data_IF_720181311566
#
_entry.id   IF_720181311566
#
_cell.length_a   1.000
_cell.length_b   1.000
_cell.length_c   1.000
_cell.angle_alpha   90.00
_cell.angle_beta   90.00
_cell.angle_gamma   90.00
#
_symmetry.space_group_name_H-M   'P 1'
#
loop_
_entity.id
_entity.type
_entity.pdbx_description
1 polymer ?
#
# COMPACT_ATOMS: atom_id res chain seq x y z
N UNK A 1 -62.06 4.42 -2.83
CA UNK A 1 -61.14 3.81 -2.92
C UNK A 1 -60.10 4.16 -2.74
N UNK A 2 -58.99 4.38 -1.96
CA UNK A 2 -58.03 3.11 -1.64
C UNK A 2 -57.29 2.28 -2.77
N UNK A 3 -56.24 2.73 -3.02
CA UNK A 3 -55.41 2.26 -2.87
C UNK A 3 -53.76 3.30 -2.56
N UNK A 4 -53.00 3.73 -1.30
CA UNK A 4 -51.45 4.30 -1.29
C UNK A 4 -50.99 2.72 -1.76
N UNK A 5 -49.50 2.80 -1.83
CA UNK A 5 -48.60 2.26 -1.54
C UNK A 5 -47.03 2.82 -1.23
N UNK A 6 -46.39 2.34 -0.07
CA UNK A 6 -45.46 3.11 0.35
C UNK A 6 -44.23 2.70 0.41
N UNK A 7 -42.71 2.70 0.28
CA UNK A 7 -41.54 2.43 0.25
C UNK A 7 -41.16 1.60 1.42
N UNK A 8 -40.93 0.41 0.80
CA UNK A 8 -40.12 -0.75 1.89
C UNK A 8 -38.60 -0.29 2.21
N UNK A 9 -38.29 0.22 3.95
CA UNK A 9 -36.86 -0.23 4.21
C UNK A 9 -37.39 -1.77 4.72
N UNK A 10 -35.89 -2.36 4.69
CA UNK A 10 -35.92 -3.40 4.70
C UNK A 10 -34.85 -3.09 5.87
N UNK A 11 -35.40 -3.30 7.16
CA UNK A 11 -34.45 -3.15 8.68
C UNK A 11 -33.97 -4.40 8.71
N UNK A 12 -33.03 -5.14 9.17
CA UNK A 12 -32.48 -5.72 10.15
C UNK A 12 -33.49 -6.35 11.31
N UNK A 13 -32.90 -7.81 10.91
CA UNK A 13 -33.11 -9.13 12.04
C UNK A 13 -32.21 -9.87 12.26
N UNK A 14 -31.98 -9.61 13.86
CA UNK A 14 -30.92 -10.66 14.02
C UNK A 14 -32.37 -11.53 14.46
N UNK A 15 -32.24 -13.06 14.22
CA UNK A 15 -32.72 -14.06 14.93
C UNK A 15 -31.98 -14.95 16.13
N UNK A 16 -32.32 -15.08 17.34
CA UNK A 16 -31.62 -15.24 18.57
C UNK A 16 -32.68 -16.81 18.73
N UNK A 17 -31.79 -17.95 18.14
CA UNK A 17 -32.57 -19.14 18.36
C UNK A 17 -32.39 -19.35 20.01
N UNK A 18 -32.98 -19.47 20.90
CA UNK A 18 -33.46 -20.09 22.18
C UNK A 18 -34.33 -21.19 21.92
N UNK A 19 -33.80 -22.34 22.04
CA UNK A 19 -34.91 -23.52 22.26
C UNK A 19 -35.01 -24.15 23.52
N UNK A 20 -35.90 -24.06 24.11
CA UNK A 20 -36.11 -24.84 25.84
C UNK A 20 -36.76 -26.25 25.47
N UNK A 21 -36.29 -27.06 26.69
CA UNK A 21 -36.69 -27.92 27.03
C UNK A 21 -36.54 -28.38 28.80
N UNK A 22 -37.42 -28.24 29.14
CA UNK A 22 -37.59 -28.15 30.80
C UNK A 22 -36.70 -29.06 31.29
N UNK A 23 -36.03 -29.33 32.57
CA UNK A 23 -36.13 -30.48 33.40
C UNK A 23 -35.91 -29.31 35.30
N UNK A 24 -37.47 -29.98 35.63
CA UNK A 24 -37.33 -29.60 37.47
C UNK A 24 -36.06 -29.17 38.67
N UNK A 25 -36.64 -28.65 39.07
CA UNK A 25 -35.30 -27.88 40.40
C UNK A 25 -34.72 -28.87 41.53
N UNK A 26 -33.47 -28.16 41.72
CA UNK A 26 -33.25 -28.19 42.58
C UNK A 26 -32.35 -26.74 43.23
N UNK A 27 -32.87 -26.40 44.32
CA UNK A 27 -32.06 -25.09 44.63
C UNK A 27 -30.51 -26.18 45.66
N UNK A 28 -29.58 -25.26 45.02
CA UNK A 28 -28.21 -25.01 45.66
C UNK A 28 -27.39 -24.25 45.39
N UNK A 29 -27.63 -22.87 46.53
CA UNK A 29 -26.86 -21.91 46.16
C UNK A 29 -25.18 -22.06 45.77
N UNK A 30 -24.24 -21.74 44.57
CA UNK A 30 -23.53 -21.60 44.34
C UNK A 30 -23.02 -20.55 43.81
N UNK A 31 -21.99 -19.59 44.34
CA UNK A 31 -21.37 -18.25 43.68
C UNK A 31 -20.99 -18.24 42.41
N UNK A 32 -21.68 -17.37 41.07
CA UNK A 32 -21.24 -17.36 40.02
C UNK A 32 -20.27 -16.53 39.45
N UNK A 33 -18.71 -17.43 39.78
CA UNK A 33 -18.07 -16.90 39.19
C UNK A 33 -17.82 -16.91 37.69
N UNK A 34 -17.99 -15.64 37.21
CA UNK A 34 -17.95 -15.11 35.85
C UNK A 34 -16.78 -15.72 34.98
N UNK A 35 -17.00 -16.91 34.06
CA UNK A 35 -15.70 -17.35 33.66
C UNK A 35 -15.99 -16.34 32.05
N UNK A 36 -14.86 -15.68 32.65
CA UNK A 36 -13.99 -14.45 31.45
C UNK A 36 -13.81 -15.86 30.33
N UNK A 37 -14.37 -15.00 29.11
CA UNK A 37 -13.78 -15.96 28.08
C UNK A 37 -13.44 -14.79 27.90
N UNK A 38 -11.96 -15.47 28.51
CA UNK A 38 -10.54 -15.29 28.28
C UNK A 38 -10.14 -15.70 26.85
N UNK A 39 -10.41 -14.83 26.08
CA UNK A 39 -9.46 -15.01 24.80
C UNK A 39 -8.55 -15.44 24.54
N UNK A 40 -8.01 -16.89 24.34
CA UNK A 40 -6.44 -17.72 24.51
C UNK A 40 -5.97 -17.52 23.21
N UNK A 41 -5.00 -16.53 23.19
CA UNK A 41 -4.34 -16.16 21.78
C UNK A 41 -3.45 -17.61 21.58
N UNK A 42 -4.32 -17.95 20.46
CA UNK A 42 -3.09 -19.33 20.22
C UNK A 42 -1.70 -20.04 20.72
N UNK A 43 -1.41 -20.10 21.30
CA UNK A 43 0.31 -20.77 21.62
C UNK A 43 0.84 -20.94 20.08
N UNK A 44 1.93 -20.03 19.71
CA UNK A 44 2.43 -19.65 18.42
C UNK A 44 4.16 -19.85 18.73
N UNK A 45 4.69 -21.12 18.25
CA UNK A 45 5.50 -21.67 18.22
C UNK A 45 7.01 -20.90 17.54
N UNK A 46 8.35 -20.58 17.51
CA UNK A 46 9.21 -19.76 16.96
C UNK A 46 9.48 -20.41 15.60
N UNK A 47 9.10 -22.06 15.78
CA UNK A 47 9.79 -22.69 13.98
C UNK A 47 8.75 -22.70 13.58
N UNK A 48 7.32 -22.19 13.63
CA UNK A 48 5.74 -22.17 12.65
C UNK A 48 6.54 -20.73 12.35
N UNK A 49 6.77 -19.62 12.80
CA UNK A 49 6.84 -18.08 11.99
C UNK A 49 7.96 -18.11 11.40
N UNK A 50 8.89 -19.14 11.73
CA UNK A 50 10.39 -18.80 10.84
C UNK A 50 10.06 -19.77 9.27
N UNK A 51 9.04 -20.56 9.64
CA UNK A 51 8.86 -21.81 8.60
C UNK A 51 7.93 -20.75 7.64
N UNK A 52 6.69 -20.15 7.95
CA UNK A 52 6.04 -19.26 6.88
C UNK A 52 6.88 -17.70 6.43
N UNK A 53 7.87 -17.25 7.32
CA UNK A 53 8.83 -15.96 7.11
C UNK A 53 9.28 -16.36 5.69
N UNK A 54 9.80 -17.93 5.76
CA UNK A 54 10.62 -18.60 4.44
C UNK A 54 9.87 -18.58 3.33
N UNK A 55 8.58 -18.98 3.77
CA UNK A 55 7.67 -19.30 2.48
C UNK A 55 7.23 -18.53 1.86
N UNK A 56 6.80 -17.28 2.41
CA UNK A 56 6.66 -16.19 1.92
C UNK A 56 7.73 -15.32 1.29
N UNK A 57 8.91 -15.76 1.80
CA UNK A 57 9.94 -15.10 0.88
C UNK A 57 9.89 -15.73 -0.35
N UNK A 58 10.04 -17.09 -0.47
CA UNK A 58 10.39 -17.91 -1.78
C UNK A 58 9.04 -17.42 -2.22
N UNK A 59 7.62 -17.35 -1.82
CA UNK A 59 6.95 -16.73 -3.04
C UNK A 59 6.88 -15.44 -3.20
N UNK A 60 7.55 -14.57 -2.70
CA UNK A 60 7.91 -13.15 -2.93
C UNK A 60 8.82 -12.70 -4.09
N UNK A 61 10.06 -13.73 -4.00
CA UNK A 61 11.23 -13.84 -4.44
C UNK A 61 11.94 -14.89 -4.91
N UNK A 62 11.29 -15.98 -5.01
CA UNK A 62 11.66 -17.11 -5.50
C UNK A 62 11.94 -17.74 -6.69
N UNK A 63 10.99 -16.86 -7.81
CA UNK A 63 11.30 -16.89 -8.96
C UNK A 63 11.75 -15.91 -10.00
N UNK A 64 13.37 -15.81 -9.74
CA UNK A 64 14.26 -14.93 -10.36
C UNK A 64 13.72 -13.93 -11.76
N UNK A 65 13.01 -13.35 -12.19
CA UNK A 65 12.60 -13.11 -13.44
C UNK A 65 11.28 -12.38 -13.40
N UNK A 66 10.62 -13.25 -12.77
CA UNK A 66 9.05 -13.35 -12.24
C UNK A 66 8.76 -12.15 -11.82
N UNK A 67 7.97 -11.03 -12.41
CA UNK A 67 7.61 -9.57 -12.05
C UNK A 67 6.10 -9.79 -11.32
N UNK A 68 6.17 -9.93 -10.57
CA UNK A 68 5.03 -10.71 -9.79
C UNK A 68 3.80 -9.87 -9.40
N UNK A 69 4.41 -8.42 -8.70
CA UNK A 69 3.46 -7.69 -8.06
C UNK A 69 3.11 -8.49 -7.11
N UNK A 70 3.28 -9.52 -6.18
CA UNK A 70 2.34 -10.46 -5.04
C UNK A 70 3.27 -9.71 -4.02
N UNK A 71 1.62 -9.44 -3.22
CA UNK A 71 2.04 -8.85 -1.87
C UNK A 71 1.32 -9.66 -0.70
N UNK A 72 1.74 -10.36 0.04
CA UNK A 72 1.66 -10.95 1.26
C UNK A 72 1.61 -10.31 2.62
N UNK A 73 0.28 -9.95 3.80
CA UNK A 73 0.83 -9.68 5.11
C UNK A 73 0.32 -11.31 5.77
N UNK A 74 1.61 -11.15 7.15
CA UNK A 74 1.99 -12.31 7.99
C UNK A 74 1.38 -11.72 8.76
N UNK A 75 0.77 -12.55 9.73
CA UNK A 75 0.28 -11.80 11.11
C UNK A 75 0.51 -13.18 11.94
N UNK A 76 1.04 -12.52 13.42
CA UNK A 76 1.71 -13.33 14.41
C UNK A 76 0.77 -12.75 15.44
N UNK A 77 0.46 -14.06 16.05
CA UNK A 77 -0.81 -13.85 17.93
C UNK A 77 0.60 -13.13 18.34
N UNK A 78 1.60 -13.80 18.68
CA UNK A 78 2.81 -13.18 19.85
C UNK A 78 3.86 -12.33 18.73
N UNK A 79 3.83 -10.76 19.26
CA UNK A 79 4.71 -10.00 18.58
C UNK A 79 6.41 -10.03 18.53
N UNK A 80 6.64 -10.66 20.02
CA UNK A 80 7.75 -11.18 20.15
C UNK A 80 8.65 -11.66 19.27
N UNK A 81 8.03 -13.10 18.77
CA UNK A 81 8.29 -13.58 17.62
C UNK A 81 8.58 -12.84 16.16
N UNK A 82 8.15 -11.57 16.15
CA UNK A 82 7.92 -11.19 15.02
C UNK A 82 8.34 -9.59 15.10
N UNK A 83 9.54 -9.41 15.99
CA UNK A 83 10.27 -8.36 16.38
C UNK A 83 9.87 -7.17 16.58
N UNK A 84 8.67 -7.54 17.48
CA UNK A 84 7.44 -6.34 18.33
C UNK A 84 6.66 -6.19 17.23
N UNK A 85 6.20 -6.84 15.87
CA UNK A 85 5.10 -6.73 15.68
C UNK A 85 4.14 -7.42 15.19
N UNK A 86 3.02 -7.38 15.36
CA UNK A 86 1.74 -8.82 15.32
C UNK A 86 1.80 -8.91 13.40
N UNK A 87 2.13 -8.09 12.60
CA UNK A 87 1.93 -7.67 11.60
C UNK A 87 3.27 -7.61 10.71
N UNK A 88 3.83 -8.55 9.13
CA UNK A 88 4.83 -7.97 8.44
C UNK A 88 4.43 -7.78 7.33
N UNK A 89 5.10 -7.21 6.20
CA UNK A 89 4.35 -7.16 5.16
C UNK A 89 5.67 -8.13 3.98
N UNK A 90 5.49 -8.84 3.10
CA UNK A 90 6.34 -9.69 2.50
C UNK A 90 5.53 -9.31 1.07
N UNK A 91 6.19 -8.27 -0.17
CA UNK A 91 5.83 -7.78 -1.25
C UNK A 91 7.23 -7.49 -2.42
N UNK A 92 6.50 -8.30 -3.59
CA UNK A 92 7.31 -7.83 -4.94
C UNK A 92 6.54 -6.55 -5.13
N UNK A 93 6.94 -5.87 -6.26
CA UNK A 93 6.56 -4.59 -7.22
C UNK A 93 6.50 -4.97 -8.40
N UNK A 94 5.97 -4.58 -8.65
CA UNK A 94 6.22 -4.43 -11.01
C UNK A 94 7.36 -3.78 -10.87
N UNK A 95 8.54 -4.64 -11.68
CA UNK A 95 9.82 -3.97 -11.87
C UNK A 95 9.89 -3.25 -13.43
N UNK A 96 9.75 -3.00 -14.45
CA UNK A 96 10.04 -2.85 -15.44
C UNK A 96 11.71 -1.69 -15.87
N UNK A 97 12.37 -2.59 -17.02
CA UNK A 97 13.62 -1.87 -17.72
C UNK A 97 12.76 -1.66 -19.59
N UNK A 98 11.71 -2.45 -19.70
CA UNK A 98 11.04 -1.42 -21.03
C UNK A 98 9.69 -0.88 -20.62
N UNK A 99 9.74 0.36 -21.61
CA UNK A 99 8.67 1.57 -21.02
C UNK A 99 7.16 0.66 -21.39
N UNK A 100 7.16 0.63 -22.34
CA UNK A 100 5.54 -0.21 -22.84
C UNK A 100 5.71 -1.44 -22.54
N UNK A 101 6.32 -2.36 -21.38
CA UNK A 101 5.79 -3.36 -20.69
C UNK A 101 5.18 -2.07 -19.53
N UNK A 102 5.73 -1.50 -19.32
CA UNK A 102 5.46 -0.48 -17.59
C UNK A 102 4.01 0.06 -18.06
N UNK A 103 3.87 0.66 -19.77
CA UNK A 103 2.55 1.61 -19.99
C UNK A 103 1.30 0.27 -19.78
N UNK A 104 1.97 -0.85 -20.86
CA UNK A 104 0.84 -2.20 -20.69
C UNK A 104 0.26 -2.50 -19.59
N UNK A 105 1.23 -2.76 -17.93
CA UNK A 105 1.22 -2.79 -17.12
C UNK A 105 0.29 -1.41 -15.96
N UNK A 106 0.40 -1.02 -16.07
CA UNK A 106 -0.09 0.80 -15.97
C UNK A 106 -1.18 1.00 -16.13
N UNK A 107 -1.71 0.23 -17.38
CA UNK A 107 -2.81 0.84 -18.24
C UNK A 107 -3.84 0.12 -17.30
N UNK A 108 -3.53 -1.04 -16.59
CA UNK A 108 -4.45 -2.20 -16.31
C UNK A 108 -5.37 -2.28 -14.94
N UNK A 109 -4.41 -1.05 -14.15
CA UNK A 109 -4.23 -0.78 -12.79
C UNK A 109 -5.71 0.54 -12.43
N UNK A 110 -5.91 0.93 -11.63
CA UNK A 110 -7.08 2.28 -11.32
C UNK A 110 -5.61 2.87 -10.98
N UNK A 111 -6.09 3.95 -11.69
CA UNK A 111 -5.44 5.42 -10.84
C UNK A 111 -4.58 5.94 -11.91
N UNK A 112 -3.91 7.06 -11.70
CA UNK A 112 -3.50 7.88 -12.45
C UNK A 112 -2.25 6.99 -13.31
N UNK A 113 -1.79 7.59 -14.81
CA UNK A 113 -0.31 6.63 -14.96
C UNK A 113 0.26 7.62 -15.41
N UNK A 114 1.68 7.57 -15.33
CA UNK A 114 2.78 8.21 -15.13
C UNK A 114 3.53 7.80 -16.83
N UNK A 115 3.30 8.97 -17.51
CA UNK A 115 3.71 8.84 -19.05
C UNK A 115 5.26 9.74 -19.60
N UNK A 116 5.87 9.17 -20.47
CA UNK A 116 6.94 10.12 -20.68
C UNK A 116 6.51 11.85 -21.34
N UNK A 117 7.54 12.41 -20.19
CA UNK A 117 6.31 13.60 -20.68
C UNK A 117 7.12 14.41 -22.39
N UNK A 118 5.76 15.30 -23.02
CA UNK A 118 5.74 15.67 -24.04
C UNK A 118 7.19 16.86 -24.06
N UNK A 119 8.21 16.80 -25.19
CA UNK A 119 9.07 17.59 -25.26
C UNK A 119 10.25 17.42 -23.71
N UNK A 120 10.21 16.09 -24.07
CA UNK A 120 11.75 15.51 -22.96
C UNK A 120 12.65 15.94 -23.78
N UNK A 121 14.16 16.58 -23.61
CA UNK A 121 15.02 16.78 -24.46
C UNK A 121 15.50 15.77 -25.17
N UNK A 122 15.80 15.10 -25.99
CA UNK A 122 17.04 14.20 -27.01
C UNK A 122 17.91 14.09 -26.12
N UNK A 123 17.88 12.34 -25.82
CA UNK A 123 18.82 11.66 -24.59
C UNK A 123 18.40 11.06 -23.63
N UNK A 124 17.34 11.69 -23.09
CA UNK A 124 16.67 11.41 -21.95
C UNK A 124 15.62 9.44 -22.67
N UNK A 125 16.71 8.93 -21.92
CA UNK A 125 15.96 7.48 -22.16
C UNK A 125 15.11 6.66 -20.84
N UNK A 126 13.91 6.11 -20.71
CA UNK A 126 13.86 5.18 -20.22
C UNK A 126 14.58 4.17 -19.44
N UNK A 127 15.32 4.40 -17.92
CA UNK A 127 16.23 3.61 -17.49
C UNK A 127 15.30 2.31 -16.77
N UNK A 128 14.24 2.93 -16.17
CA UNK A 128 13.85 1.99 -15.46
C UNK A 128 12.13 2.27 -15.11
N UNK A 129 11.24 1.30 -14.08
CA UNK A 129 10.16 1.85 -13.69
C UNK A 129 9.74 0.54 -12.73
N UNK A 130 9.10 1.36 -11.64
CA UNK A 130 8.35 0.40 -10.83
C UNK A 130 6.88 0.86 -10.45
N UNK A 131 6.24 -0.10 -10.32
CA UNK A 131 4.68 0.00 -9.49
C UNK A 131 4.43 -0.69 -8.19
N UNK A 132 4.05 0.27 -7.07
CA UNK A 132 3.92 -0.82 -5.84
C UNK A 132 2.41 -0.80 -5.68
N UNK A 133 1.94 -1.62 -4.66
CA UNK A 133 0.75 -2.24 -4.37
C UNK A 133 0.20 -0.98 -3.34
N UNK A 134 -1.14 -0.52 -3.10
CA UNK A 134 -1.18 0.34 -2.36
C UNK A 134 -1.70 0.02 -0.99
N UNK A 135 -0.68 -0.48 -0.48
CA UNK A 135 -0.61 -0.94 1.10
C UNK A 135 -1.04 -0.05 2.09
N UNK A 136 -0.27 1.50 1.67
CA UNK A 136 -0.41 2.68 2.47
C UNK A 136 -2.04 2.94 2.66
N UNK A 137 -2.67 2.87 1.96
CA UNK A 137 -3.87 2.88 1.78
C UNK A 137 -4.56 2.12 1.91
N UNK A 138 -4.42 0.99 2.21
CA UNK A 138 -5.68 -0.11 2.76
C UNK A 138 -5.11 -0.98 4.15
N UNK A 139 -4.06 -0.26 4.48
CA UNK A 139 -2.87 -1.34 5.84
C UNK A 139 -3.91 -1.45 7.16
N UNK A 140 -4.78 -0.63 7.47
CA UNK A 140 -5.67 -0.93 8.52
C UNK A 140 -6.40 -1.71 8.46
N UNK A 141 -7.47 -1.78 7.04
CA UNK A 141 -8.53 -2.53 6.72
C UNK A 141 -7.59 -3.74 6.34
N UNK A 142 -7.12 -4.34 5.75
CA UNK A 142 -5.84 -5.60 5.49
C UNK A 142 -5.56 -6.14 6.47
N UNK A 143 -5.08 -5.24 7.69
CA UNK A 143 -4.41 -6.04 8.80
C UNK A 143 -5.78 -6.57 10.10
N UNK A 144 -6.65 -5.88 9.81
CA UNK A 144 -8.28 -6.16 10.80
C UNK A 144 -8.75 -7.48 9.75
N UNK A 145 -8.79 -7.40 8.62
CA UNK A 145 -9.42 -8.58 7.98
C UNK A 145 -8.23 -9.82 8.42
N UNK A 146 -7.41 -9.60 7.90
CA UNK A 146 -6.06 -11.11 8.47
C UNK A 146 -6.31 -11.52 9.63
N UNK A 147 -6.09 -10.77 10.51
CA UNK A 147 -6.34 -11.06 12.22
C UNK A 147 -7.77 -11.57 12.48
N UNK A 148 -8.47 -11.27 12.15
CA UNK A 148 -9.95 -11.76 12.04
C UNK A 148 -10.04 -12.81 11.66
N UNK A 149 -9.70 -13.46 10.23
CA UNK A 149 -9.34 -14.69 9.82
C UNK A 149 -8.59 -15.42 10.20
N UNK A 150 -7.70 -14.98 11.20
CA UNK A 150 -6.64 -15.91 11.81
C UNK A 150 -7.61 -16.74 12.82
N UNK A 151 -8.19 -15.46 14.00
CA UNK A 151 -8.71 -15.34 15.20
C UNK A 151 -9.84 -16.22 14.74
N UNK A 152 -10.89 -16.19 13.88
CA UNK A 152 -11.77 -17.50 13.42
C UNK A 152 -11.08 -18.65 13.16
N UNK A 153 -10.36 -18.61 12.37
CA UNK A 153 -9.35 -20.25 12.37
C UNK A 153 -8.68 -20.49 13.55
N UNK A 154 -8.45 -20.07 14.77
CA UNK A 154 -7.71 -20.10 15.82
C UNK A 154 -5.98 -20.28 15.51
N UNK A 155 -5.97 -19.55 14.57
CA UNK A 155 -4.30 -19.91 14.18
C UNK A 155 -3.39 -18.49 14.73
N UNK A 156 -2.32 -19.29 15.27
CA UNK A 156 -1.49 -18.29 15.81
C UNK A 156 -0.42 -17.47 14.87
N UNK A 157 -0.62 -18.32 13.98
CA UNK A 157 0.26 -17.52 12.49
C UNK A 157 -0.75 -17.96 11.18
N UNK A 158 -0.73 -16.63 10.78
CA UNK A 158 -1.80 -16.97 9.02
C UNK A 158 -1.15 -16.15 8.59
N UNK A 159 -1.04 -15.86 7.62
CA UNK A 159 -1.30 -14.82 6.05
C UNK A 159 -1.57 -15.03 5.24
N UNK A 160 -2.50 -13.77 4.53
CA UNK A 160 -3.05 -13.52 3.57
C UNK A 160 -2.26 -12.51 1.74
N UNK A 161 -2.80 -13.17 0.47
CA UNK A 161 -2.74 -12.48 -0.11
C UNK A 161 -3.00 -11.24 -0.17
N UNK A 162 -2.67 -9.61 -0.74
CA UNK A 162 -3.01 -8.84 -1.22
C UNK A 162 -3.51 -8.70 -2.43
N UNK A 163 -4.97 -9.03 -2.71
CA UNK A 163 -5.34 -8.91 -4.33
C UNK A 163 -5.31 -7.40 -4.49
N UNK A 164 -4.81 -6.73 -5.79
CA UNK A 164 -4.92 -5.62 -5.77
C UNK A 164 -4.98 -5.16 -7.28
N UNK A 165 -6.27 -4.16 -8.08
CA UNK A 165 -5.98 -3.74 -9.26
C UNK A 165 -6.30 -2.34 -9.23
N UNK A 166 -5.60 -1.70 -7.92
CA UNK A 166 -5.34 -0.10 -8.19
C UNK A 166 -3.64 0.00 -7.95
N UNK A 167 -3.35 1.44 -8.84
CA UNK A 167 -1.98 1.72 -8.33
C UNK A 167 -1.62 1.91 -6.81
N UNK A 168 -0.96 1.64 -6.19
CA UNK A 168 -0.38 2.30 -4.80
C UNK A 168 0.73 3.41 -4.92
N UNK A 169 2.01 3.16 -5.55
CA UNK A 169 2.81 4.20 -6.29
C UNK A 169 3.44 3.74 -7.17
N UNK A 170 3.78 4.67 -8.01
CA UNK A 170 4.58 4.39 -9.77
C UNK A 170 5.83 5.61 -9.25
N UNK A 171 6.92 5.01 -9.80
CA UNK A 171 8.30 5.05 -9.93
C UNK A 171 8.79 5.09 -11.30
N UNK A 172 9.23 5.99 -12.05
CA UNK A 172 9.61 5.91 -13.46
C UNK A 172 10.84 6.96 -13.22
N UNK A 173 12.36 6.48 -14.14
CA UNK A 173 13.59 6.90 -14.38
C UNK A 173 13.62 7.08 -15.52
N UNK A 174 14.38 8.20 -16.32
CA UNK A 174 14.88 8.09 -17.30
C UNK A 174 16.16 9.08 -17.17
N UNK A 175 17.62 8.76 -18.13
CA UNK A 175 19.09 9.03 -17.55
C UNK A 175 19.25 9.51 -19.31
N UNK A 176 20.03 11.06 -19.25
CA UNK A 176 20.68 10.76 -20.01
C UNK A 176 22.64 11.17 -19.95
N UNK A 177 22.88 10.19 -20.18
CA UNK A 177 24.58 10.21 -19.60
C UNK A 177 24.64 10.06 -18.10
N UNK A 178 25.29 11.39 -17.55
CA UNK A 178 24.87 11.59 -15.84
C UNK A 178 23.78 12.44 -15.37
N UNK A 179 22.70 12.92 -16.38
CA UNK A 179 21.87 13.32 -16.03
C UNK A 179 20.34 12.42 -15.45
N UNK A 180 19.43 12.55 -14.48
CA UNK A 180 18.39 11.78 -14.58
C UNK A 180 17.21 12.81 -14.50
N UNK A 181 16.39 12.23 -14.87
CA UNK A 181 14.95 13.22 -14.00
C UNK A 181 14.08 11.73 -13.64
N UNK A 182 13.52 11.68 -12.20
CA UNK A 182 12.57 10.64 -11.93
C UNK A 182 11.28 11.53 -11.74
N UNK A 183 9.90 10.47 -12.09
CA UNK A 183 8.82 11.41 -12.22
C UNK A 183 8.32 10.25 -10.66
N UNK A 184 7.53 10.24 -9.64
CA UNK A 184 6.22 9.64 -9.11
C UNK A 184 5.28 9.97 -9.27
N UNK A 185 4.20 8.75 -8.87
CA UNK A 185 2.64 9.38 -7.98
C UNK A 185 2.40 8.77 -6.81
N UNK A 186 1.57 8.95 -5.58
CA UNK A 186 1.36 7.98 -4.55
C UNK A 186 -0.06 8.25 -4.48
N UNK A 187 -0.33 8.01 -3.77
CA UNK A 187 -1.88 8.64 -3.16
C UNK A 187 -1.51 9.43 -1.82
N UNK A 188 -2.25 10.99 -1.88
CA UNK A 188 -1.85 11.86 -0.96
C UNK A 188 -2.32 11.23 0.14
N UNK A 189 -3.39 10.61 0.85
CA UNK A 189 -3.33 9.98 2.07
C UNK A 189 -3.45 11.41 3.25
N UNK A 190 -4.30 12.05 2.61
CA UNK A 190 -4.21 13.51 3.79
C UNK A 190 -3.33 14.28 3.94
N UNK A 191 -2.21 14.25 3.46
CA UNK A 191 -1.16 14.71 2.56
C UNK A 191 -1.72 16.05 2.46
N UNK A 192 -1.44 16.91 2.56
CA UNK A 192 -2.07 18.93 1.72
C UNK A 192 -0.40 18.86 1.19
N UNK A 193 -0.55 19.01 0.13
CA UNK A 193 0.79 20.03 -0.54
C UNK A 193 0.19 20.94 -0.95
N UNK A 194 0.96 21.63 -1.91
CA UNK A 194 0.52 23.37 -2.41
C UNK A 194 -0.75 23.56 -2.59
N UNK A 195 -1.14 24.31 -1.96
CA UNK A 195 -2.50 25.02 -2.15
C UNK A 195 -2.51 25.87 -3.49
N UNK A 196 -3.12 24.80 -4.45
CA UNK A 196 -2.93 25.38 -5.86
C UNK A 196 -1.58 25.78 -6.55
N UNK A 197 -0.97 24.86 -7.08
CA UNK A 197 -0.05 24.62 -8.40
C UNK A 197 1.00 23.87 -7.60
N UNK A 198 2.11 24.13 -8.49
CA UNK A 198 3.45 23.58 -8.39
C UNK A 198 4.10 24.02 -7.29
N UNK A 199 4.88 23.16 -6.10
CA UNK A 199 5.87 23.79 -5.68
C UNK A 199 7.45 23.06 -6.03
N UNK A 200 8.04 23.67 -6.37
CA UNK A 200 9.32 23.84 -6.83
C UNK A 200 10.47 24.23 -5.62
N UNK A 201 11.61 22.95 -5.17
CA UNK A 201 12.43 22.86 -4.48
C UNK A 201 13.72 22.98 -4.84
N UNK A 202 14.84 23.84 -4.63
CA UNK A 202 16.22 23.88 -5.41
C UNK A 202 17.17 22.34 -4.45
N UNK A 203 18.00 21.82 -5.56
CA UNK A 203 18.77 21.36 -4.25
C UNK A 203 19.85 21.49 -3.56
N UNK A 204 20.04 23.02 -3.50
CA UNK A 204 20.67 23.90 -2.91
C UNK A 204 19.86 24.32 -1.69
N UNK A 205 19.03 24.23 -1.67
CA UNK A 205 17.68 24.48 -0.50
C UNK A 205 17.48 23.14 0.55
N UNK A 206 18.23 22.30 0.60
CA UNK A 206 18.56 20.54 1.23
C UNK A 206 19.75 21.23 1.93
N UNK A 207 19.42 21.25 3.38
CA UNK A 207 20.21 21.41 4.31
C UNK A 207 21.60 20.92 4.42
N UNK A 208 23.21 21.31 4.57
CA UNK A 208 23.94 20.48 4.11
C UNK A 208 24.08 19.21 4.61
N UNK A 209 24.12 19.14 6.14
CA UNK A 209 23.91 18.31 6.92
C UNK A 209 23.63 16.82 6.94
N UNK A 210 22.51 17.02 6.54
CA UNK A 210 21.35 16.58 6.09
C UNK A 210 21.42 15.77 4.80
N UNK A 211 21.60 16.76 3.69
CA UNK A 211 22.60 15.98 2.57
C UNK A 211 23.67 15.17 2.07
N UNK A 212 24.49 15.52 3.38
CA UNK A 212 25.42 14.58 3.72
C UNK A 212 24.71 13.15 4.10
N UNK A 213 24.36 13.03 4.81
CA UNK A 213 23.62 11.94 5.51
C UNK A 213 22.61 11.31 4.73
N UNK A 214 22.16 12.38 4.11
CA UNK A 214 21.03 11.29 2.94
C UNK A 214 21.57 12.04 0.93
N UNK A 215 22.20 11.65 0.31
CA UNK A 215 22.91 12.37 -0.69
C UNK A 215 21.27 12.15 -1.85
N UNK A 216 20.56 11.43 -1.87
CA UNK A 216 19.11 10.94 -2.55
C UNK A 216 18.37 12.17 -2.09
N UNK A 217 18.90 12.94 -0.95
CA UNK A 217 17.64 14.22 -1.15
C UNK A 217 18.23 15.60 -1.47
N UNK A 218 19.38 15.24 -1.92
CA UNK A 218 19.65 17.21 -2.67
C UNK A 218 19.69 16.92 -4.02
N UNK A 219 18.19 17.20 -4.54
CA UNK A 219 17.67 17.30 -6.06
C UNK A 219 16.97 18.61 -5.89
N UNK A 220 16.87 18.45 -7.07
CA UNK A 220 15.90 19.49 -7.62
C UNK A 220 14.55 18.82 -7.90
N UNK A 221 13.21 19.50 -7.36
CA UNK A 221 11.92 18.82 -6.94
C UNK A 221 11.04 19.47 -7.74
N UNK A 222 10.32 19.38 -8.15
CA UNK A 222 8.95 19.94 -8.38
C UNK A 222 7.98 18.92 -7.75
N UNK A 223 7.03 19.65 -7.10
CA UNK A 223 5.64 18.67 -6.48
C UNK A 223 4.31 19.40 -6.89
N UNK A 224 3.18 18.48 -7.41
CA UNK A 224 2.27 18.80 -7.51
C UNK A 224 0.71 17.82 -6.88
N UNK A 225 -0.27 17.96 -6.87
CA UNK A 225 -1.30 17.06 -6.74
C UNK A 225 -2.51 17.42 -7.30
N UNK A 226 -3.41 16.23 -7.32
CA UNK A 226 -4.96 16.40 -7.37
C UNK A 226 -5.77 15.90 -5.70
N UNK A 227 -6.79 15.86 -6.30
CA UNK A 227 -7.71 15.59 -4.78
C UNK A 227 -7.12 14.14 -4.19
N UNK A 228 -6.39 13.56 -4.99
CA UNK A 228 -6.44 11.47 -4.32
C UNK A 228 -4.80 11.51 -4.38
N UNK A 229 -4.14 12.12 -5.49
CA UNK A 229 -2.59 11.95 -5.15
C UNK A 229 -1.85 13.28 -5.34
N UNK A 230 -0.47 12.62 -4.90
CA UNK A 230 0.26 13.48 -5.14
C UNK A 230 1.72 13.13 -6.08
N UNK A 231 2.44 14.52 -6.81
CA UNK A 231 3.19 13.89 -7.81
C UNK A 231 4.33 14.30 -7.87
N UNK A 232 5.19 13.69 -8.23
CA UNK A 232 6.92 15.03 -8.65
C UNK A 232 7.39 14.21 -9.64
N UNK A 233 8.33 15.15 -9.96
CA UNK A 233 9.48 15.30 -11.17
C UNK A 233 10.94 15.71 -10.16
N UNK A 234 11.52 14.74 -10.84
CA UNK A 234 13.01 15.45 -9.74
C UNK A 234 14.49 15.01 -10.37
N UNK A 235 15.21 15.66 -10.92
CA UNK A 235 16.38 15.95 -11.21
C UNK A 235 17.33 15.95 -10.32
N UNK A 236 18.60 15.18 -10.52
CA UNK A 236 20.26 15.62 -9.84
C UNK A 236 20.31 16.97 -9.77
N UNK A 237 21.39 17.23 -9.08
CA UNK A 237 22.03 18.30 -8.96
C UNK A 237 22.96 18.90 -10.17
N UNK A 238 22.71 20.26 -10.65
CA UNK A 238 23.89 20.28 -12.05
C UNK A 238 22.80 19.84 -13.17
N UNK A 239 22.19 19.65 -13.09
CA UNK A 239 20.64 19.03 -14.42
C UNK A 239 21.02 20.56 -14.90
N UNK A 240 20.82 20.09 -16.77
CA UNK A 240 20.51 21.08 -17.54
C UNK A 240 19.15 21.84 -17.01
N UNK A 241 18.07 20.68 -16.80
CA UNK A 241 16.13 21.32 -17.10
C UNK A 241 16.14 22.21 -15.69
N UNK A 242 15.64 23.09 -16.39
CA UNK A 242 15.04 24.03 -15.41
C UNK A 242 13.72 24.50 -14.66
N UNK A 243 13.48 24.42 -13.42
CA UNK A 243 11.94 24.70 -13.00
C UNK A 243 10.60 25.09 -14.67
N UNK A 244 10.61 25.84 -14.90
CA UNK A 244 10.12 26.13 -16.02
C UNK A 244 9.88 24.76 -17.48
N UNK A 245 10.98 24.10 -17.17
CA UNK A 245 10.94 22.78 -18.32
C UNK A 245 10.24 21.41 -17.67
N UNK A 246 10.27 21.18 -15.63
CA UNK A 246 9.77 20.77 -15.18
C UNK A 246 8.14 20.38 -14.93
N UNK A 247 7.84 21.75 -15.14
CA UNK A 247 6.58 22.09 -14.92
C UNK A 247 6.08 21.97 -16.07
N UNK A 248 5.81 22.37 -17.66
CA UNK A 248 5.81 21.76 -19.03
C UNK A 248 5.62 20.44 -19.12
N UNK A 249 6.85 19.78 -18.44
CA UNK A 249 6.84 18.32 -18.48
C UNK A 249 5.62 17.52 -17.27
N UNK A 250 5.40 18.50 -16.32
CA UNK A 250 4.05 17.99 -15.27
C UNK A 250 3.37 18.10 -15.95
N UNK A 251 2.41 19.00 -17.01
CA UNK A 251 1.35 19.52 -17.44
C UNK A 251 0.99 17.88 -18.70
N UNK A 252 1.97 17.13 -19.26
CA UNK A 252 1.44 16.27 -20.01
C UNK A 252 2.26 14.79 -19.32
N UNK A 253 2.80 14.99 -18.43
CA UNK A 253 3.59 13.86 -17.42
C UNK A 253 2.12 12.63 -16.77
N UNK A 254 0.61 13.32 -17.00
CA UNK A 254 -0.18 12.32 -15.96
C UNK A 254 -1.34 12.35 -17.25
N UNK A 255 -1.41 10.84 -17.33
CA UNK A 255 -2.43 10.22 -18.28
C UNK A 255 -3.33 9.82 -16.96
N UNK A 256 -4.11 10.61 -17.60
CA UNK A 256 -6.09 10.34 -16.73
C UNK A 256 -6.96 9.85 -17.04
#
# INVERSE_FOLDING_TARGET
MKYVKKAAVVATGIALLFGTANMTEAFANQTNSAQELESKTPAVGKEAVEAAKAELSQKVNGEIGKNTGDTYLLYVSDPSLNGGSAFLYYLDMFKFTNYDDYLNQAGKLQGPVLQKPEGLPEGYKFENGNIQPPIAKHHKEFQREVKAEAEAQGKGVYYKKFDWNEMGEINLTFVNGKDNLEMQVAHSLGRKTANNGYRYIKSTEVDAEQGKKIPGLVRNKLIWSDQDHIYSITTNPGNPLTKEDLIKFAETAVKK
#
